data_IF_214735136621
#
_entry.id   IF_214735136621
#
_cell.length_a   1.000
_cell.length_b   1.000
_cell.length_c   1.000
_cell.angle_alpha   90.00
_cell.angle_beta   90.00
_cell.angle_gamma   90.00
#
_symmetry.space_group_name_H-M   'P 1'
#
loop_
_entity.id
_entity.type
_entity.pdbx_description
1 polymer ?
#
# COMPACT_ATOMS: atom_id res chain seq x y z
N UNK A 1 -23.42 -1.68 0.72
CA UNK A 1 -22.03 -2.27 0.87
C UNK A 1 -21.17 -1.52 -0.68
N UNK A 2 -20.03 -1.45 -0.15
CA UNK A 2 -18.83 -1.06 -1.44
C UNK A 2 -18.13 -2.57 -1.71
N UNK A 3 -17.74 -2.43 -3.37
CA UNK A 3 -17.51 -3.31 -4.11
C UNK A 3 -16.14 -3.22 -3.78
N UNK A 4 -15.73 -4.44 -3.68
CA UNK A 4 -14.16 -4.71 -3.56
C UNK A 4 -13.22 -4.00 -4.10
N UNK A 5 -13.70 -3.20 -5.34
CA UNK A 5 -12.99 -2.73 -6.56
C UNK A 5 -13.20 -1.39 -5.94
N UNK A 6 -13.72 -0.91 -4.99
CA UNK A 6 -14.27 0.94 -4.23
C UNK A 6 -13.19 0.76 -3.35
N UNK A 7 -12.91 0.14 -2.47
CA UNK A 7 -12.19 -0.46 -1.57
C UNK A 7 -10.70 -0.57 -2.36
N UNK A 8 -10.30 -1.28 -2.98
CA UNK A 8 -8.98 -1.20 -3.47
C UNK A 8 -9.01 0.27 -4.04
N UNK A 9 -9.55 1.15 -4.95
CA UNK A 9 -9.19 2.33 -5.52
C UNK A 9 -9.06 3.32 -4.77
N UNK A 10 -9.49 3.04 -3.71
CA UNK A 10 -9.76 4.49 -2.21
C UNK A 10 -8.39 3.86 -1.46
N UNK A 11 -7.95 2.90 -1.35
CA UNK A 11 -6.73 2.80 -0.25
C UNK A 11 -5.44 3.15 -1.50
N UNK A 12 -5.67 2.89 -3.35
CA UNK A 12 -4.79 3.16 -3.86
C UNK A 12 -4.82 5.00 -3.84
N UNK A 13 -5.87 5.58 -4.02
CA UNK A 13 -6.10 6.99 -3.98
C UNK A 13 -5.35 7.25 -2.82
N UNK A 14 -5.39 6.82 -1.50
CA UNK A 14 -4.66 7.41 -0.30
C UNK A 14 -3.00 7.45 -0.23
N UNK A 15 -2.61 6.02 -0.68
CA UNK A 15 -1.13 5.60 -0.95
C UNK A 15 -0.58 6.65 -1.91
N UNK A 16 -1.40 6.98 -3.06
CA UNK A 16 -0.76 7.71 -4.05
C UNK A 16 -0.21 9.57 -3.62
N UNK A 17 -0.79 9.60 -2.48
CA UNK A 17 -0.69 10.68 -1.50
C UNK A 17 0.50 11.23 -1.30
N UNK A 18 1.05 10.07 -0.43
CA UNK A 18 2.57 9.61 0.15
C UNK A 18 3.28 9.50 -0.93
N UNK A 19 4.57 10.10 -0.64
CA UNK A 19 5.85 10.13 -1.16
C UNK A 19 6.76 8.63 -0.91
N UNK A 20 7.62 8.08 -1.64
CA UNK A 20 8.47 6.76 -1.50
C UNK A 20 8.67 6.40 -0.32
N UNK A 21 8.85 7.79 0.41
CA UNK A 21 9.97 7.65 1.87
C UNK A 21 8.41 7.38 2.86
N UNK A 22 7.77 8.35 2.71
CA UNK A 22 6.60 7.90 3.44
C UNK A 22 5.67 6.60 3.36
N UNK A 23 5.42 6.57 2.21
CA UNK A 23 5.18 4.93 1.81
C UNK A 23 5.82 3.77 2.47
N UNK A 24 7.51 3.61 2.47
CA UNK A 24 8.42 2.40 3.32
C UNK A 24 7.96 2.58 4.33
N UNK A 25 8.14 3.96 5.04
CA UNK A 25 7.91 3.73 6.26
C UNK A 25 5.92 3.12 7.33
N UNK A 26 5.43 3.39 6.31
CA UNK A 26 4.03 3.05 6.31
C UNK A 26 3.95 1.28 6.53
N UNK A 27 4.27 1.24 5.05
CA UNK A 27 4.86 -0.12 5.33
C UNK A 27 4.35 -1.11 6.07
N UNK A 28 6.22 -0.78 6.87
CA UNK A 28 6.54 -1.43 8.52
C UNK A 28 5.40 -1.18 9.48
N UNK A 29 4.86 0.04 9.37
CA UNK A 29 4.12 0.15 10.42
C UNK A 29 2.45 -0.48 10.51
N UNK A 30 2.46 -0.65 9.07
CA UNK A 30 0.72 -0.99 8.70
C UNK A 30 1.26 -2.66 8.92
N UNK A 31 1.79 -3.23 8.41
CA UNK A 31 2.36 -4.53 8.66
C UNK A 31 2.41 -5.50 9.82
N UNK A 32 2.80 -4.33 10.93
CA UNK A 32 2.66 -4.64 12.21
C UNK A 32 1.32 -4.34 13.27
N UNK A 33 0.82 -3.30 12.46
CA UNK A 33 -0.47 -2.64 13.14
C UNK A 33 -1.38 -3.95 12.78
N UNK A 34 -1.53 -4.41 11.79
CA UNK A 34 -2.26 -5.51 11.40
C UNK A 34 -2.10 -6.65 11.96
N UNK A 35 -0.82 -7.05 12.16
CA UNK A 35 -0.20 -8.36 12.97
C UNK A 35 -1.14 -8.22 14.60
N UNK A 36 -0.97 -6.85 14.95
CA UNK A 36 -1.25 -6.82 16.33
C UNK A 36 -3.02 -6.67 16.49
N UNK A 37 -3.39 -6.15 15.39
CA UNK A 37 -5.50 -6.44 15.18
C UNK A 37 -5.52 -7.83 14.66
N UNK A 38 -4.69 -9.54 14.53
CA UNK A 38 -4.94 -10.48 14.54
C UNK A 38 -5.57 -10.75 12.89
N UNK A 39 -5.45 -9.86 12.12
CA UNK A 39 -5.70 -9.95 10.77
C UNK A 39 -5.37 -10.91 10.03
N UNK A 40 -5.94 -11.58 9.49
CA UNK A 40 -5.32 -12.89 9.08
C UNK A 40 -4.12 -12.48 7.53
N UNK A 41 -3.14 -13.39 8.15
CA UNK A 41 -2.21 -13.40 7.38
C UNK A 41 -1.85 -13.21 5.54
N UNK A 42 -3.10 -13.84 5.13
CA UNK A 42 -3.96 -13.89 3.59
C UNK A 42 -4.42 -12.24 3.31
N UNK A 43 -4.81 -11.73 4.32
CA UNK A 43 -5.38 -10.35 4.40
C UNK A 43 -4.06 -9.13 3.89
N UNK A 44 -3.07 -9.77 5.36
CA UNK A 44 -2.44 -9.27 5.46
C UNK A 44 -1.17 -8.77 4.53
N UNK A 45 -0.67 -9.79 3.87
CA UNK A 45 0.06 -9.94 2.61
C UNK A 45 -0.24 -9.53 1.29
N UNK A 46 -1.32 -9.20 1.37
CA UNK A 46 -2.51 -8.41 -0.02
C UNK A 46 -2.76 -7.15 0.05
N UNK A 47 -2.98 -6.75 1.41
CA UNK A 47 -2.38 -5.31 1.98
C UNK A 47 -1.05 -4.74 1.69
N UNK A 48 -0.10 -5.40 1.59
CA UNK A 48 1.40 -5.17 2.06
C UNK A 48 1.56 -5.24 -0.01
N UNK A 49 1.10 -6.09 -0.58
CA UNK A 49 1.57 -6.25 -2.00
C UNK A 49 1.00 -5.14 -2.72
N UNK A 50 -0.36 -4.56 -2.19
CA UNK A 50 -0.60 -3.57 -2.81
C UNK A 50 -0.01 -2.27 -2.80
N UNK A 51 0.58 -2.01 -1.59
CA UNK A 51 1.90 -0.88 -0.76
C UNK A 51 2.46 -0.69 -1.95
N UNK A 52 3.47 -2.38 -1.79
CA UNK A 52 4.54 -2.58 -3.32
C UNK A 52 4.43 -2.28 -4.33
N UNK A 53 3.65 -2.49 -4.80
CA UNK A 53 3.02 -1.98 -6.17
C UNK A 53 3.06 -0.72 -6.45
N UNK A 54 2.12 0.13 -5.53
CA UNK A 54 2.43 1.79 -5.36
C UNK A 54 4.05 2.22 -4.98
N UNK A 55 4.63 1.64 -4.90
CA UNK A 55 6.05 2.37 -4.54
C UNK A 55 6.74 2.06 -5.63
N UNK A 56 6.75 0.77 -6.33
CA UNK A 56 7.28 0.06 -7.81
C UNK A 56 7.14 1.22 -8.63
N UNK A 57 5.24 1.56 -9.26
CA UNK A 57 5.06 2.30 -10.00
C UNK A 57 5.83 3.45 -10.16
N UNK A 58 5.12 4.69 -8.36
CA UNK A 58 6.13 5.53 -8.23
C UNK A 58 7.41 5.86 -8.70
N UNK A 59 8.52 4.89 -8.13
CA UNK A 59 9.98 4.39 -8.58
C UNK A 59 10.45 4.68 -10.07
N UNK A 60 9.71 3.51 -10.61
CA UNK A 60 9.23 3.53 -12.34
C UNK A 60 9.45 4.83 -13.06
N UNK A 61 8.06 5.79 -12.56
CA UNK A 61 7.77 7.09 -12.62
C UNK A 61 9.07 8.46 -12.68
N UNK A 62 9.64 8.48 -11.33
CA UNK A 62 10.79 9.40 -11.03
C UNK A 62 11.90 8.60 -11.64
N UNK A 63 12.22 7.48 -12.17
CA UNK A 63 13.55 6.99 -13.06
C UNK A 63 13.10 6.95 -14.40
N UNK A 64 12.05 7.04 -14.78
CA UNK A 64 11.91 7.52 -16.27
C UNK A 64 11.81 9.17 -16.63
N UNK A 65 12.27 9.52 -15.59
CA UNK A 65 12.27 11.37 -16.02
C UNK A 65 13.41 11.53 -16.09
N UNK A 66 14.80 10.66 -16.35
CA UNK A 66 16.01 11.19 -16.59
C UNK A 66 16.39 10.97 -18.28
#
# INVERSE_FOLDING_TARGET
MMLHEDLVRELVTELYKMDVAELLEFKEDEATGLELQGIPKEIRDHCIHIIDVVIQVKQERMGATV
#
